data_IF_894260887088
#
_entry.id   IF_894260887088
#
_cell.length_a   1.000
_cell.length_b   1.000
_cell.length_c   1.000
_cell.angle_alpha   90.00
_cell.angle_beta   90.00
_cell.angle_gamma   90.00
#
_symmetry.space_group_name_H-M   'P 1'
#
loop_
_entity.id
_entity.type
_entity.pdbx_description
1 polymer ?
#
# COMPACT_ATOMS: atom_id res chain seq x y z
N UNK A 1 10.86 24.68 -10.39
CA UNK A 1 11.42 23.57 -9.35
C UNK A 1 12.69 23.48 -9.47
N UNK A 2 12.99 23.42 -7.82
CA UNK A 2 14.55 23.75 -7.80
C UNK A 2 15.13 22.31 -8.30
N UNK A 3 16.94 22.57 -8.49
CA UNK A 3 17.34 21.25 -9.18
C UNK A 3 17.39 20.02 -7.88
N UNK A 4 17.38 20.37 -6.96
CA UNK A 4 17.17 19.19 -5.48
C UNK A 4 16.30 18.92 -6.00
N UNK A 5 15.11 19.15 -5.66
CA UNK A 5 13.26 18.39 -5.63
C UNK A 5 13.84 17.64 -7.05
N UNK A 6 14.28 18.17 -8.47
CA UNK A 6 13.92 16.68 -9.03
C UNK A 6 14.82 15.88 -9.09
N UNK A 7 15.99 16.07 -8.28
CA UNK A 7 16.88 14.92 -7.79
C UNK A 7 16.84 14.14 -6.69
N UNK A 8 15.59 14.45 -5.90
CA UNK A 8 15.37 13.67 -4.76
C UNK A 8 14.07 12.71 -5.45
N UNK A 9 13.36 13.06 -6.27
CA UNK A 9 12.59 11.95 -6.87
C UNK A 9 12.94 10.94 -7.62
N UNK A 10 13.87 11.70 -8.52
CA UNK A 10 14.76 11.05 -9.24
C UNK A 10 15.32 9.86 -8.37
N UNK A 11 15.92 10.37 -7.24
CA UNK A 11 16.64 9.13 -6.46
C UNK A 11 15.95 8.33 -5.77
N UNK A 12 14.50 8.63 -5.60
CA UNK A 12 13.57 8.00 -4.97
C UNK A 12 13.06 6.88 -5.66
N UNK A 13 12.46 7.42 -6.81
CA UNK A 13 12.38 6.47 -8.40
C UNK A 13 12.94 5.48 -8.90
N UNK A 14 14.80 5.69 -8.34
CA UNK A 14 15.19 4.79 -9.08
C UNK A 14 15.99 3.71 -7.91
N UNK A 15 15.69 4.44 -6.65
CA UNK A 15 16.48 3.69 -5.50
C UNK A 15 15.29 2.67 -4.55
N UNK A 16 14.09 2.90 -4.87
CA UNK A 16 12.99 2.21 -4.22
C UNK A 16 12.09 1.52 -5.48
N UNK A 17 12.80 0.09 -4.95
CA UNK A 17 12.14 -1.05 -6.08
C UNK A 17 10.93 -1.85 -5.00
N UNK A 18 9.65 -1.55 -5.65
CA UNK A 18 8.36 -2.15 -4.91
C UNK A 18 8.10 -3.49 -5.29
N UNK A 19 8.55 -4.81 -4.55
CA UNK A 19 8.18 -6.12 -5.06
C UNK A 19 6.32 -6.04 -5.87
N UNK A 20 6.13 -6.70 -6.49
CA UNK A 20 4.27 -6.64 -7.09
C UNK A 20 3.22 -6.87 -6.01
N UNK A 21 2.63 -6.23 -5.28
CA UNK A 21 1.58 -6.89 -4.98
C UNK A 21 0.14 -7.31 -5.52
N UNK A 22 -0.39 -7.87 -5.20
CA UNK A 22 -0.53 -9.23 -4.55
C UNK A 22 0.86 -10.20 -5.03
N UNK A 23 1.04 -10.69 -6.58
CA UNK A 23 1.79 -11.75 -7.21
C UNK A 23 3.08 -11.96 -6.74
N UNK A 24 4.12 -11.24 -6.75
CA UNK A 24 5.31 -11.28 -5.93
C UNK A 24 5.24 -11.92 -4.88
N UNK A 25 4.39 -11.68 -3.51
CA UNK A 25 4.20 -12.01 -2.74
C UNK A 25 3.43 -13.45 -2.18
N UNK A 26 2.60 -13.62 -3.59
CA UNK A 26 2.27 -15.05 -3.43
C UNK A 26 3.00 -16.03 -4.28
N UNK A 27 4.32 -15.60 -4.41
CA UNK A 27 5.32 -17.27 -4.84
C UNK A 27 5.42 -17.96 -4.41
N UNK A 28 4.89 -18.79 -4.19
CA UNK A 28 5.35 -20.59 -3.66
C UNK A 28 3.88 -21.01 -2.57
N UNK A 29 2.79 -19.66 -3.25
CA UNK A 29 1.29 -20.15 -2.23
C UNK A 29 0.24 -20.45 -3.05
N UNK A 30 -0.23 -21.79 -2.78
CA UNK A 30 -1.76 -22.11 -2.61
C UNK A 30 -2.44 -21.12 -2.90
N UNK A 31 -3.24 -20.60 -4.30
CA UNK A 31 -4.30 -20.06 -4.03
C UNK A 31 -5.51 -20.68 -3.74
N UNK A 32 -6.29 -20.10 -3.21
CA UNK A 32 -7.54 -21.07 -2.87
C UNK A 32 -8.61 -20.06 -3.57
N UNK A 33 -8.59 -18.92 -4.29
CA UNK A 33 -10.03 -18.07 -4.63
C UNK A 33 -9.38 -17.10 -5.01
N UNK A 34 -10.67 -16.35 -5.44
CA UNK A 34 -10.48 -14.74 -5.96
C UNK A 34 -11.28 -13.99 -5.72
N UNK A 35 -11.22 -12.74 -4.68
CA UNK A 35 -11.84 -11.84 -4.66
C UNK A 35 -12.02 -10.51 -5.11
N UNK A 36 -13.01 -10.20 -5.38
CA UNK A 36 -13.63 -9.04 -6.40
C UNK A 36 -12.85 -7.57 -5.25
N UNK A 37 -12.51 -6.56 -5.49
CA UNK A 37 -11.60 -5.53 -4.53
C UNK A 37 -12.12 -4.29 -5.51
N UNK A 38 -13.07 -3.53 -4.13
CA UNK A 38 -13.76 -1.90 -4.46
C UNK A 38 -12.55 -1.35 -4.79
N UNK A 39 -12.97 -0.09 -5.47
CA UNK A 39 -11.60 0.71 -5.49
C UNK A 39 -11.90 2.21 -5.76
N UNK A 40 -11.13 3.24 -4.89
CA UNK A 40 -11.70 4.28 -5.06
C UNK A 40 -10.61 5.44 -4.64
N UNK A 41 -11.01 6.39 -4.12
CA UNK A 41 -10.17 7.78 -3.92
C UNK A 41 -9.70 8.02 -2.31
N UNK A 42 -10.95 7.76 -1.55
CA UNK A 42 -11.34 8.13 -0.49
C UNK A 42 -11.33 6.68 0.58
N UNK A 43 -10.16 6.02 0.64
CA UNK A 43 -9.48 4.44 0.98
C UNK A 43 -9.44 4.41 2.88
N UNK A 44 -9.96 3.89 3.66
CA UNK A 44 -9.43 3.98 4.91
C UNK A 44 -10.24 2.34 5.57
N UNK A 45 -9.82 1.98 6.79
CA UNK A 45 -9.72 1.10 7.52
C UNK A 45 -10.35 1.47 9.17
N UNK A 46 -10.55 1.06 9.78
CA UNK A 46 -11.14 0.49 11.04
C UNK A 46 -11.44 -0.36 11.69
N UNK A 47 -11.15 -0.26 12.75
CA UNK A 47 -11.70 -1.58 13.61
C UNK A 47 -12.63 -1.38 14.48
N UNK A 48 -13.66 -1.98 14.06
CA UNK A 48 -14.96 -2.06 15.44
C UNK A 48 -14.84 -3.51 16.57
N UNK A 49 -16.05 -3.53 17.22
CA UNK A 49 -16.07 -4.51 18.40
C UNK A 49 -15.75 -5.96 17.70
N UNK A 50 -16.33 -6.12 16.85
CA UNK A 50 -16.21 -7.66 16.21
C UNK A 50 -15.45 -7.58 14.99
N UNK A 51 -14.88 -6.80 14.59
CA UNK A 51 -13.84 -7.21 13.22
C UNK A 51 -13.19 -5.79 12.78
N UNK A 52 -12.89 -5.72 11.48
CA UNK A 52 -12.46 -4.68 10.92
C UNK A 52 -13.24 -4.50 9.50
N UNK A 53 -13.56 -3.03 9.38
CA UNK A 53 -14.12 -2.71 8.31
C UNK A 53 -13.19 -1.98 7.34
N UNK A 54 -13.41 -2.00 6.45
CA UNK A 54 -12.48 -1.14 4.79
C UNK A 54 -13.75 -0.61 4.47
N UNK A 55 -13.20 0.70 4.10
CA UNK A 55 -14.16 2.01 3.56
C UNK A 55 -13.40 2.37 2.38
N UNK A 56 -14.38 2.06 1.34
CA UNK A 56 -13.70 2.87 -0.23
C UNK A 56 -15.02 3.64 -0.90
N UNK A 57 -14.44 5.00 -0.59
CA UNK A 57 -15.71 5.95 -0.66
C UNK A 57 -17.09 5.76 -0.39
N UNK A 58 -16.93 5.66 0.67
CA UNK A 58 -18.11 5.75 1.55
C UNK A 58 -18.66 4.27 1.53
N UNK A 59 -18.81 3.12 0.75
CA UNK A 59 -19.24 1.93 0.64
C UNK A 59 -18.12 0.86 1.91
N UNK A 60 -18.51 0.34 2.77
CA UNK A 60 -17.87 -0.27 4.00
C UNK A 60 -18.18 -2.04 3.38
N UNK A 61 -17.00 -2.78 3.10
CA UNK A 61 -16.97 -4.28 3.82
C UNK A 61 -16.21 -5.00 4.34
N UNK A 62 -16.93 -5.57 5.61
CA UNK A 62 -16.38 -6.10 7.01
C UNK A 62 -15.84 -7.51 6.72
N UNK A 63 -14.71 -7.21 7.44
CA UNK A 63 -14.02 -8.83 7.88
C UNK A 63 -13.88 -8.71 9.24
N UNK A 64 -13.72 -10.54 8.94
CA UNK A 64 -13.68 -11.26 10.78
C UNK A 64 -12.29 -11.45 11.24
N UNK A 65 -11.25 -12.03 9.90
CA UNK A 65 -9.90 -11.31 9.68
C UNK A 65 -9.13 -10.21 9.61
N UNK A 66 -8.25 -9.41 10.52
CA UNK A 66 -7.65 -8.70 10.36
C UNK A 66 -6.73 -8.93 9.14
N UNK A 67 -6.02 -9.60 8.34
CA UNK A 67 -4.91 -9.92 7.98
C UNK A 67 -5.66 -9.86 6.40
N UNK A 68 -7.02 -10.87 6.34
CA UNK A 68 -7.77 -10.56 5.00
C UNK A 68 -8.34 -9.10 4.75
N UNK A 69 -8.82 -8.52 5.68
CA UNK A 69 -8.87 -6.97 5.64
C UNK A 69 -7.59 -5.95 5.39
N UNK A 70 -6.67 -6.24 5.95
CA UNK A 70 -4.97 -5.52 5.08
C UNK A 70 -5.26 -6.00 3.89
N UNK A 71 -4.97 -7.13 3.58
CA UNK A 71 -5.06 -7.90 2.02
C UNK A 71 -6.03 -6.90 0.91
N UNK A 72 -7.21 -6.78 1.44
CA UNK A 72 -7.99 -6.27 0.41
C UNK A 72 -8.11 -4.47 0.73
N UNK A 73 -7.34 -4.21 1.83
CA UNK A 73 -7.02 -2.59 1.82
C UNK A 73 -5.97 -2.11 1.03
N UNK A 74 -4.57 -3.34 1.12
CA UNK A 74 -3.54 -2.69 0.29
C UNK A 74 -4.18 -3.05 -1.25
N UNK A 75 -5.13 -3.73 -1.45
CA UNK A 75 -5.09 -4.41 -2.61
C UNK A 75 -6.36 -2.74 -3.63
N UNK A 76 -6.94 -2.38 -2.64
CA UNK A 76 -7.64 -1.18 -2.90
C UNK A 76 -7.21 -0.34 -3.25
N UNK A 77 -5.84 0.18 -2.28
CA UNK A 77 -5.15 1.61 -2.51
C UNK A 77 -4.37 1.37 -3.64
N UNK A 78 -3.94 0.59 -4.11
CA UNK A 78 -3.40 0.24 -5.66
C UNK A 78 -4.25 -0.15 -6.42
N UNK A 79 -5.75 0.04 -6.64
CA UNK A 79 -6.64 -0.20 -7.46
C UNK A 79 -6.38 -1.13 -8.15
N UNK A 80 -6.50 -2.20 -7.81
CA UNK A 80 -7.12 -3.90 -8.64
C UNK A 80 -7.89 -3.57 -8.31
N UNK A 81 -9.07 -4.23 -8.83
CA UNK A 81 -10.44 -4.80 -8.89
C UNK A 81 -10.69 -6.01 -8.86
N UNK A 82 -9.45 -7.00 -9.02
CA UNK A 82 -10.10 -8.39 -8.39
C UNK A 82 -8.53 -9.12 -8.04
N UNK A 83 -8.24 -9.70 -6.87
CA UNK A 83 -6.77 -10.47 -6.34
C UNK A 83 -7.21 -11.73 -6.37
N UNK A 84 -6.21 -12.65 -6.63
CA UNK A 84 -6.24 -13.49 -6.23
C UNK A 84 -5.87 -14.03 -4.61
N UNK A 85 -6.61 -15.33 -3.56
CA UNK A 85 -6.34 -14.76 -2.69
C UNK A 85 -5.80 -16.05 -2.05
N UNK A 86 -4.88 -16.71 -1.46
CA UNK A 86 -4.25 -17.78 -1.10
C UNK A 86 -5.13 -18.05 0.80
N UNK A 87 -4.37 -19.30 0.96
CA UNK A 87 -5.11 -19.47 1.80
C UNK A 87 -5.06 -18.95 2.98
N UNK A 88 -6.14 -18.78 4.78
CA UNK A 88 -5.41 -17.56 5.67
C UNK A 88 -4.24 -17.66 6.56
N UNK A 89 -3.54 -18.53 6.65
CA UNK A 89 -2.05 -18.64 6.99
C UNK A 89 -1.39 -17.84 6.18
N UNK A 90 -1.41 -18.16 4.62
CA UNK A 90 -0.47 -17.34 3.88
C UNK A 90 -0.81 -16.09 3.61
N UNK A 91 -2.22 -15.71 3.27
CA UNK A 91 -2.61 -14.21 3.38
C UNK A 91 -2.09 -13.59 4.76
N UNK A 92 -1.90 -14.05 5.92
CA UNK A 92 -1.31 -13.63 7.13
C UNK A 92 0.19 -13.78 6.81
N UNK A 93 1.00 -14.52 6.31
CA UNK A 93 2.88 -14.11 5.79
C UNK A 93 2.58 -13.11 4.95
N UNK A 94 2.02 -13.54 3.82
CA UNK A 94 2.01 -12.04 2.97
C UNK A 94 1.94 -10.95 3.60
N UNK A 95 1.11 -10.63 4.40
CA UNK A 95 1.11 -9.15 4.82
C UNK A 95 2.23 -8.82 5.47
N UNK A 96 2.73 -9.70 6.76
CA UNK A 96 4.03 -9.65 7.54
C UNK A 96 4.72 -9.15 6.86
N UNK A 97 5.13 -10.08 5.81
CA UNK A 97 6.16 -9.44 4.81
C UNK A 97 6.16 -8.09 3.70
N UNK A 98 4.56 -8.25 3.88
CA UNK A 98 4.44 -6.63 2.89
C UNK A 98 4.69 -5.52 3.82
N UNK A 99 3.90 -5.75 4.91
CA UNK A 99 4.62 -4.59 6.15
C UNK A 99 5.81 -4.32 6.65
N UNK A 100 6.61 -5.05 6.13
CA UNK A 100 8.21 -5.47 6.52
C UNK A 100 8.43 -4.55 5.70
N UNK A 101 8.12 -4.74 4.09
CA UNK A 101 8.72 -4.15 2.84
C UNK A 101 8.56 -2.84 2.74
N UNK A 102 6.99 -2.43 3.29
CA UNK A 102 6.70 -1.33 3.49
C UNK A 102 7.12 -0.19 4.43
N UNK A 103 8.03 -1.02 5.26
CA UNK A 103 8.55 -0.15 6.30
C UNK A 103 9.91 0.18 6.09
N UNK A 104 10.36 -0.46 5.43
CA UNK A 104 11.64 -0.58 4.38
C UNK A 104 11.90 0.49 3.61
N UNK A 105 10.82 0.99 2.68
CA UNK A 105 10.17 1.64 1.56
C UNK A 105 9.75 3.28 2.14
N UNK A 106 9.47 3.17 3.36
CA UNK A 106 9.04 4.16 4.16
C UNK A 106 10.63 4.96 4.67
N UNK A 107 10.92 4.58 5.65
CA UNK A 107 12.46 4.92 6.06
C UNK A 107 13.39 5.30 4.76
N UNK A 108 13.68 4.41 3.77
CA UNK A 108 14.40 5.55 2.31
C UNK A 108 13.50 6.04 1.73
N UNK A 109 12.45 6.56 1.42
CA UNK A 109 11.72 7.80 1.13
C UNK A 109 11.72 8.93 1.79
N UNK A 110 11.56 8.64 3.49
CA UNK A 110 11.56 9.68 4.19
C UNK A 110 13.21 9.96 4.34
N UNK A 111 13.88 9.45 4.50
CA UNK A 111 15.81 9.93 4.23
C UNK A 111 16.02 10.38 3.14
N UNK A 112 15.06 10.15 1.90
CA UNK A 112 15.19 11.24 0.68
C UNK A 112 14.55 12.53 0.57
N UNK A 113 13.58 12.24 1.34
CA UNK A 113 12.40 13.70 1.43
C UNK A 113 12.77 14.88 2.77
N UNK A 114 13.66 14.58 3.90
CA UNK A 114 14.33 14.91 4.97
C UNK A 114 14.99 16.42 4.42
N UNK A 115 15.38 16.32 3.46
CA UNK A 115 16.39 17.53 2.85
C UNK A 115 15.50 18.40 2.07
N UNK A 116 14.24 18.38 1.52
CA UNK A 116 12.86 19.00 1.16
C UNK A 116 12.24 20.09 2.59
N UNK A 117 12.21 20.51 2.04
CA UNK A 117 11.12 21.84 3.11
C UNK A 117 9.56 21.17 3.11
N UNK A 118 8.57 21.41 4.04
CA UNK A 118 7.47 20.92 4.26
C UNK A 118 6.64 21.11 2.99
N UNK A 119 6.82 22.13 2.01
CA UNK A 119 6.19 22.64 0.85
C UNK A 119 6.13 21.18 -0.19
N UNK A 120 7.69 21.54 -0.32
CA UNK A 120 8.22 20.39 -1.23
C UNK A 120 7.53 19.21 -0.99
N UNK A 121 7.90 18.57 0.08
CA UNK A 121 7.71 17.38 0.63
C UNK A 121 6.32 16.65 0.30
N UNK A 122 5.70 17.98 1.00
CA UNK A 122 4.41 17.54 -0.16
C UNK A 122 3.48 17.20 -1.09
N UNK A 123 4.43 18.39 -2.60
CA UNK A 123 4.60 18.38 -3.55
C UNK A 123 4.99 17.08 -4.17
N UNK A 124 6.35 16.42 -3.74
CA UNK A 124 7.14 15.59 -4.05
C UNK A 124 6.38 13.73 -3.84
N UNK A 125 5.62 13.70 -2.69
CA UNK A 125 4.22 12.80 -1.91
C UNK A 125 3.63 12.78 -3.13
N UNK A 126 2.85 13.61 -3.44
CA UNK A 126 1.55 13.69 -4.10
C UNK A 126 2.35 13.37 -5.65
N UNK A 127 3.26 13.90 -6.16
CA UNK A 127 4.06 13.47 -7.57
C UNK A 127 4.30 11.91 -7.59
N UNK A 128 4.90 11.56 -6.12
CA UNK A 128 4.80 9.78 -6.41
C UNK A 128 4.14 9.36 -6.60
N UNK A 129 2.65 9.44 -5.85
CA UNK A 129 1.74 8.41 -5.35
C UNK A 129 1.05 8.75 -7.11
N UNK A 130 1.35 9.54 -7.90
CA UNK A 130 0.95 10.05 -9.23
C UNK A 130 1.41 8.70 -9.96
N UNK A 131 2.49 9.22 -10.04
CA UNK A 131 3.82 8.15 -10.87
C UNK A 131 3.76 6.74 -10.84
N UNK A 132 3.18 6.02 -9.48
CA UNK A 132 2.93 4.80 -9.08
C UNK A 132 2.59 4.61 -7.99
N UNK A 133 1.02 4.12 -8.09
CA UNK A 133 0.11 3.73 -6.87
C UNK A 133 0.77 2.56 -5.92
N UNK A 134 1.73 2.15 -5.89
CA UNK A 134 2.49 1.57 -4.93
C UNK A 134 3.08 2.77 -3.50
N UNK A 135 3.75 3.85 -3.74
CA UNK A 135 3.48 4.45 -3.37
C UNK A 135 2.11 5.21 -2.10
N UNK A 136 1.02 4.83 -2.87
CA UNK A 136 -0.20 5.19 -1.76
C UNK A 136 -0.18 3.95 -0.53
N UNK A 137 0.66 2.82 -0.58
CA UNK A 137 0.92 1.69 0.28
C UNK A 137 1.47 2.11 1.54
N UNK A 138 2.88 2.67 0.73
CA UNK A 138 4.17 3.10 1.61
C UNK A 138 3.16 4.17 2.79
N UNK A 139 2.43 5.41 2.10
CA UNK A 139 1.88 6.63 2.45
C UNK A 139 0.89 5.95 3.45
N UNK A 140 0.01 5.73 3.21
CA UNK A 140 -1.27 5.42 4.04
C UNK A 140 -1.59 4.07 4.50
N UNK A 141 -0.02 2.71 4.85
CA UNK A 141 -0.35 1.91 4.59
C UNK A 141 -0.74 1.17 6.77
N UNK A 142 0.31 2.42 7.13
CA UNK A 142 0.00 2.17 9.08
C UNK A 142 -0.94 3.00 9.12
N UNK A 143 -2.55 3.44 8.82
CA UNK A 143 -3.11 4.46 9.44
C UNK A 143 -4.11 3.35 10.54
#
# INVERSE_FOLDING_TARGET
MSLEYDQVLDKIRTNVRFRAFPEEYLKGFKVVGEMEIENGSDIFMYRELEGINVVVDGRKTFFNDPYLAKYYYYSSLIGLSSVMIPNKESVRRVIKVLETDLRNYRDLIDQYLSVLDDKARKNAVNELIKSDPNFRMVIYGES
#
